data_IF_050831368016
#
_entry.id   IF_050831368016
#
_cell.length_a   1.000
_cell.length_b   1.000
_cell.length_c   1.000
_cell.angle_alpha   90.00
_cell.angle_beta   90.00
_cell.angle_gamma   90.00
#
_symmetry.space_group_name_H-M   'P 1'
#
loop_
_entity.id
_entity.type
_entity.pdbx_description
1 polymer ?
#
# COMPACT_ATOMS: atom_id res chain seq x y z
N UNK A 1 -22.28 4.27 26.12
CA UNK A 1 -22.15 5.31 24.87
C UNK A 1 -20.58 5.20 24.58
N UNK A 2 -19.47 5.04 25.67
CA UNK A 2 -17.99 5.19 25.15
C UNK A 2 -17.38 3.90 25.28
N UNK A 3 -18.01 2.69 25.69
CA UNK A 3 -18.12 1.21 25.46
C UNK A 3 -18.15 0.77 24.17
N UNK A 4 -19.28 1.13 23.09
CA UNK A 4 -19.73 0.30 22.23
C UNK A 4 -18.98 1.36 21.40
N UNK A 5 -18.04 2.66 21.45
CA UNK A 5 -17.50 3.24 20.18
C UNK A 5 -16.85 2.47 19.10
N UNK A 6 -16.72 2.83 18.13
CA UNK A 6 -16.10 1.90 16.84
C UNK A 6 -14.32 1.64 17.28
N UNK A 7 -14.21 3.24 17.60
CA UNK A 7 -12.98 3.54 17.58
C UNK A 7 -12.21 3.30 19.03
N UNK A 8 -12.94 2.20 20.03
CA UNK A 8 -12.64 1.98 21.03
C UNK A 8 -12.82 0.21 20.86
N UNK A 9 -13.30 -0.08 19.69
CA UNK A 9 -13.62 -1.96 19.81
C UNK A 9 -12.22 -2.14 18.48
N UNK A 10 -11.72 -1.75 17.51
CA UNK A 10 -11.12 -2.40 16.80
C UNK A 10 -10.31 -3.39 16.91
N UNK A 11 -10.17 -4.06 17.96
CA UNK A 11 -9.78 -5.52 18.51
C UNK A 11 -10.38 -6.63 18.59
N UNK A 12 -10.18 -7.57 17.96
CA UNK A 12 -11.34 -9.01 18.36
C UNK A 12 -11.06 -9.63 19.31
N UNK A 13 -11.73 -9.59 20.54
CA UNK A 13 -11.67 -10.23 22.35
C UNK A 13 -10.78 -11.39 21.97
N UNK A 14 -11.24 -12.09 20.95
CA UNK A 14 -10.82 -13.98 20.73
C UNK A 14 -9.13 -13.97 20.67
N UNK A 15 -8.75 -12.86 19.57
CA UNK A 15 -6.99 -13.16 19.49
C UNK A 15 -6.51 -11.46 19.32
N UNK A 16 -7.15 -10.80 19.94
CA UNK A 16 -6.43 -9.36 19.75
C UNK A 16 -6.16 -8.88 18.05
N UNK A 17 -6.55 -9.59 17.40
CA UNK A 17 -6.50 -8.94 15.95
C UNK A 17 -7.30 -7.96 15.85
N UNK A 18 -6.91 -7.12 14.79
CA UNK A 18 -8.21 -6.17 14.05
C UNK A 18 -9.32 -6.70 13.59
N UNK A 19 -10.10 -6.11 13.72
CA UNK A 19 -11.74 -6.18 13.44
C UNK A 19 -11.58 -5.48 12.24
N UNK A 20 -11.19 -4.13 11.74
CA UNK A 20 -11.98 -3.05 11.11
C UNK A 20 -10.27 -3.05 10.27
N UNK A 21 -10.40 -3.90 9.10
CA UNK A 21 -9.41 -4.06 7.99
C UNK A 21 -10.33 -3.74 7.03
N UNK A 22 -9.51 -2.75 5.70
CA UNK A 22 -9.48 -2.22 4.57
C UNK A 22 -10.30 -3.70 3.98
N UNK A 23 -10.68 -3.96 3.00
CA UNK A 23 -11.64 -4.81 2.51
C UNK A 23 -11.90 -4.82 0.64
N UNK A 24 -11.73 -4.98 -0.03
CA UNK A 24 -11.96 -5.49 -1.60
C UNK A 24 -11.36 -4.19 -2.26
N UNK A 25 -12.37 -2.97 -2.37
CA UNK A 25 -11.61 -1.84 -3.67
C UNK A 25 -10.64 -1.56 -2.73
N UNK A 26 -10.60 -0.78 -1.39
CA UNK A 26 -10.04 -0.90 -0.29
C UNK A 26 -8.69 -0.80 -0.68
N UNK A 27 -8.51 -2.45 -0.90
CA UNK A 27 -7.10 -3.14 -0.96
C UNK A 27 -6.93 -2.73 -2.24
N UNK A 28 -7.47 -3.23 -3.27
CA UNK A 28 -7.45 -2.71 -4.95
C UNK A 28 -6.75 -1.52 -4.92
N UNK A 29 -7.25 -0.37 -4.76
CA UNK A 29 -6.74 0.98 -4.78
C UNK A 29 -5.46 1.02 -4.19
N UNK A 30 -5.49 0.26 -2.63
CA UNK A 30 -3.95 0.17 -2.51
C UNK A 30 -3.12 0.06 -2.64
N UNK A 31 -3.42 -1.84 -3.39
CA UNK A 31 -2.57 -2.11 -4.54
C UNK A 31 -1.86 -1.62 -5.79
N UNK A 32 -3.26 -0.94 -6.44
CA UNK A 32 -2.91 0.21 -7.59
C UNK A 32 -2.10 1.01 -7.03
N UNK A 33 -2.27 1.50 -5.93
CA UNK A 33 -1.01 2.76 -5.59
C UNK A 33 0.38 2.21 -5.31
N UNK A 34 0.53 1.34 -4.41
CA UNK A 34 1.47 0.71 -4.34
C UNK A 34 2.50 -0.12 -5.39
N UNK A 35 1.56 -0.71 -6.47
CA UNK A 35 2.46 -1.72 -7.28
C UNK A 35 3.72 -0.39 -8.39
N UNK A 36 4.49 -1.28 -8.71
CA UNK A 36 5.53 -0.62 -9.56
C UNK A 36 5.46 -1.26 -10.98
N UNK A 37 5.39 -0.90 -11.49
CA UNK A 37 5.37 -1.35 -13.32
C UNK A 37 6.99 -0.79 -14.13
N UNK A 38 7.54 -1.62 -14.86
CA UNK A 38 8.54 -1.22 -16.06
C UNK A 38 8.39 -0.70 -17.04
N UNK A 39 9.13 -0.07 -17.42
CA UNK A 39 8.95 1.03 -18.40
C UNK A 39 7.45 1.84 -18.67
N UNK A 40 7.19 2.35 -17.92
CA UNK A 40 6.30 3.04 -17.52
C UNK A 40 7.22 4.90 -17.59
N UNK A 41 6.17 6.09 -18.01
CA UNK A 41 6.73 7.21 -18.39
C UNK A 41 7.28 7.58 -17.37
N UNK A 42 8.73 8.50 -17.55
CA UNK A 42 9.34 9.01 -16.34
C UNK A 42 10.04 8.21 -15.34
N UNK A 43 10.17 6.69 -16.24
CA UNK A 43 11.00 5.85 -15.17
C UNK A 43 12.74 6.45 -14.63
N UNK A 44 13.44 6.18 -13.85
CA UNK A 44 14.56 6.53 -13.69
C UNK A 44 14.57 8.06 -13.30
N UNK A 45 13.87 8.92 -14.01
CA UNK A 45 13.89 10.16 -13.09
C UNK A 45 14.43 10.55 -11.35
N UNK A 46 14.79 11.81 -11.70
CA UNK A 46 15.18 11.96 -9.95
C UNK A 46 14.45 13.08 -9.28
N UNK A 47 14.00 13.27 -8.75
CA UNK A 47 13.08 14.30 -7.96
C UNK A 47 14.11 15.00 -6.78
N UNK A 48 13.58 16.27 -6.51
CA UNK A 48 14.77 17.17 -5.05
C UNK A 48 13.61 16.40 -4.38
N UNK A 49 12.26 16.63 -4.26
CA UNK A 49 11.37 16.24 -2.92
C UNK A 49 10.52 15.23 -3.12
N UNK A 50 9.57 14.89 -2.65
CA UNK A 50 8.31 14.36 -2.48
C UNK A 50 7.16 14.90 -3.31
N UNK A 51 7.04 16.27 -3.06
CA UNK A 51 5.92 16.97 -4.09
C UNK A 51 6.10 17.55 -4.80
N UNK A 52 7.65 17.14 -5.62
CA UNK A 52 7.78 17.71 -6.69
C UNK A 52 7.05 16.69 -7.60
N UNK A 53 7.61 15.41 -7.28
CA UNK A 53 7.21 14.28 -7.52
C UNK A 53 5.46 13.96 -7.39
N UNK A 54 4.83 14.17 -6.78
CA UNK A 54 3.48 14.18 -7.04
C UNK A 54 3.31 15.30 -8.05
N UNK A 55 3.77 16.96 -8.01
CA UNK A 55 3.81 17.74 -8.96
C UNK A 55 3.87 17.39 -10.44
N UNK A 56 4.98 16.51 -10.51
CA UNK A 56 5.40 15.75 -11.87
C UNK A 56 4.42 14.87 -12.24
N UNK A 57 3.74 13.97 -11.57
CA UNK A 57 2.45 13.05 -12.06
C UNK A 57 1.30 14.10 -12.39
N UNK A 58 0.81 15.50 -11.67
CA UNK A 58 -0.43 15.78 -12.25
C UNK A 58 -0.29 16.31 -13.01
N UNK A 59 0.97 16.75 -13.95
CA UNK A 59 1.52 17.20 -14.72
C UNK A 59 1.51 16.21 -16.09
N UNK A 60 1.33 15.00 -15.96
CA UNK A 60 0.99 13.95 -16.62
C UNK A 60 2.95 13.75 -16.77
N UNK A 61 3.91 14.25 -16.47
CA UNK A 61 5.14 13.57 -16.66
C UNK A 61 5.94 12.33 -16.44
N UNK A 62 5.03 11.79 -15.09
CA UNK A 62 5.60 10.49 -14.66
C UNK A 62 4.30 9.56 -14.26
N UNK A 63 4.43 8.12 -14.69
CA UNK A 63 3.28 7.41 -14.05
C UNK A 63 2.98 7.12 -12.47
N UNK A 64 2.31 6.87 -11.89
CA UNK A 64 2.20 6.78 -10.78
C UNK A 64 2.62 5.00 -10.41
N UNK A 65 2.95 4.47 -11.27
CA UNK A 65 3.80 3.44 -11.71
C UNK A 65 5.50 3.25 -11.62
N UNK A 66 5.86 4.01 -11.89
CA UNK A 66 6.95 4.55 -12.42
C UNK A 66 8.07 4.65 -10.97
N UNK A 67 8.99 3.48 -11.58
CA UNK A 67 10.12 3.59 -10.54
C UNK A 67 10.74 5.11 -11.10
N UNK A 68 11.33 5.81 -9.37
CA UNK A 68 11.90 6.99 -9.86
C UNK A 68 12.79 7.48 -8.64
N UNK A 69 13.16 8.17 -8.47
CA UNK A 69 14.20 8.33 -7.04
C UNK A 69 13.86 9.83 -6.72
N UNK A 70 14.13 9.84 -5.75
CA UNK A 70 13.81 10.84 -4.98
C UNK A 70 14.67 11.52 -3.86
N UNK A 71 14.99 12.66 -3.00
CA UNK A 71 15.71 12.83 -2.60
C UNK A 71 14.88 13.03 -1.03
N UNK A 72 15.43 12.73 -0.13
CA UNK A 72 14.46 12.42 1.11
C UNK A 72 15.50 13.11 2.32
N UNK A 73 15.23 14.58 2.85
CA UNK A 73 15.63 14.70 3.97
C UNK A 73 15.58 14.31 5.64
N UNK A 74 16.04 13.88 6.17
CA UNK A 74 15.78 14.07 7.46
C UNK A 74 16.88 14.40 8.62
N UNK A 75 16.31 14.68 9.93
CA UNK A 75 17.24 15.17 10.62
C UNK A 75 17.62 13.93 11.27
N UNK A 76 18.92 13.38 11.55
CA UNK A 76 19.19 12.68 12.11
C UNK A 76 20.46 13.00 13.07
N UNK A 77 20.84 12.80 14.29
CA UNK A 77 21.50 13.06 15.42
C UNK A 77 21.53 14.45 15.57
N UNK A 78 20.84 15.06 14.80
CA UNK A 78 21.07 16.74 14.86
C UNK A 78 21.94 17.47 13.35
N UNK A 79 21.28 16.50 12.68
CA UNK A 79 22.49 16.84 11.42
C UNK A 79 21.11 16.63 10.32
N UNK A 80 21.04 17.54 9.22
CA UNK A 80 20.45 17.27 8.52
C UNK A 80 20.94 16.36 6.82
N UNK A 81 20.51 15.18 7.53
CA UNK A 81 21.00 14.41 6.12
C UNK A 81 20.06 13.99 4.98
N UNK A 82 20.40 13.92 3.80
CA UNK A 82 19.84 13.56 2.91
C UNK A 82 20.31 12.47 1.88
N UNK A 83 19.26 11.72 1.52
CA UNK A 83 19.57 9.92 0.78
C UNK A 83 19.03 10.14 -0.38
N UNK A 84 19.24 10.07 -1.55
CA UNK A 84 18.30 9.17 -2.77
C UNK A 84 18.09 7.79 -2.36
N UNK A 85 16.21 7.56 -2.71
CA UNK A 85 15.31 6.69 -2.12
C UNK A 85 14.73 5.93 -3.46
N UNK A 86 14.95 4.84 -4.22
CA UNK A 86 13.75 4.14 -5.19
C UNK A 86 12.87 4.50 -4.24
N UNK A 87 11.35 4.59 -4.92
CA UNK A 87 10.55 4.18 -4.95
C UNK A 87 9.81 4.77 -6.31
N UNK A 88 7.96 4.84 -6.24
CA UNK A 88 7.27 5.38 -6.82
C UNK A 88 6.12 6.48 -6.39
N UNK A 89 5.84 7.12 -7.09
CA UNK A 89 4.74 7.96 -6.93
C UNK A 89 3.72 7.93 -6.06
N UNK A 90 3.02 6.59 -6.21
CA UNK A 90 2.18 6.12 -6.02
C UNK A 90 2.20 5.47 -4.07
N UNK A 91 3.71 5.03 -4.17
CA UNK A 91 4.31 4.70 -2.83
C UNK A 91 4.12 6.25 -2.06
N UNK A 92 4.97 7.44 -2.73
CA UNK A 92 4.99 8.52 -1.99
C UNK A 92 3.84 9.01 -1.44
N UNK A 93 2.45 8.94 -2.11
CA UNK A 93 1.26 9.48 -1.64
C UNK A 93 0.73 8.50 -0.45
N UNK A 94 0.70 6.73 -0.46
CA UNK A 94 0.30 6.05 0.46
C UNK A 94 1.07 6.31 1.69
N UNK A 95 2.20 7.04 1.71
CA UNK A 95 3.18 6.72 2.89
C UNK A 95 2.81 8.01 3.61
N UNK A 96 2.24 9.36 2.74
CA UNK A 96 1.98 10.57 3.23
C UNK A 96 0.86 10.45 4.67
N UNK A 97 0.26 9.43 4.83
CA UNK A 97 -0.80 9.41 5.99
C UNK A 97 -0.55 8.03 6.80
N UNK A 98 0.90 7.19 6.97
CA UNK A 98 1.21 6.03 7.30
C UNK A 98 2.29 6.63 8.14
N UNK A 99 2.04 6.62 9.64
CA UNK A 99 3.41 6.53 10.49
C UNK A 99 4.54 5.75 9.99
N UNK A 100 5.69 6.41 10.12
CA UNK A 100 7.02 5.98 9.52
C UNK A 100 7.92 5.11 10.43
N UNK A 101 6.77 4.81 12.07
CA UNK A 101 8.20 4.00 12.73
C UNK A 101 7.36 2.26 13.24
N UNK A 102 6.48 1.93 12.13
CA UNK A 102 6.07 1.10 12.11
C UNK A 102 7.09 -0.49 11.93
N UNK A 103 8.35 -0.55 11.82
CA UNK A 103 9.26 -1.35 12.26
C UNK A 103 9.23 -2.25 10.62
N UNK A 104 8.51 -2.16 9.63
CA UNK A 104 9.01 -2.92 8.52
C UNK A 104 9.95 -2.83 7.63
N UNK A 105 11.09 -1.84 8.49
CA UNK A 105 12.57 -1.24 7.76
C UNK A 105 13.21 -0.71 8.69
N UNK A 106 14.50 -1.59 8.96
CA UNK A 106 15.37 -1.43 9.97
C UNK A 106 15.82 0.05 10.02
N UNK A 107 15.33 1.16 10.60
CA UNK A 107 15.63 2.29 11.04
C UNK A 107 17.53 2.90 10.63
N UNK A 108 18.27 1.42 11.46
CA UNK A 108 19.59 0.95 11.73
C UNK A 108 20.00 1.20 10.13
N UNK A 109 19.82 0.71 9.48
CA UNK A 109 20.49 0.37 8.16
C UNK A 109 19.81 1.49 7.56
N UNK A 110 18.70 1.40 7.08
CA UNK A 110 18.22 2.50 6.17
C UNK A 110 17.16 3.43 6.80
N UNK A 111 17.68 4.69 7.24
CA UNK A 111 16.45 5.56 7.95
C UNK A 111 16.17 6.25 7.18
N UNK A 112 16.27 6.43 5.57
CA UNK A 112 15.89 7.02 4.75
C UNK A 112 14.48 6.49 3.93
N UNK A 113 14.50 5.18 4.24
CA UNK A 113 13.73 4.59 3.30
C UNK A 113 12.15 4.12 3.91
N UNK A 114 11.01 4.78 2.85
CA UNK A 114 9.68 4.76 3.46
C UNK A 114 9.09 3.19 4.09
N UNK A 115 8.27 3.24 5.02
CA UNK A 115 8.18 1.88 5.76
C UNK A 115 7.28 1.01 4.98
N UNK A 116 6.40 1.35 3.93
CA UNK A 116 5.64 0.64 3.13
C UNK A 116 6.24 1.24 1.04
N UNK A 117 7.42 0.21 1.40
CA UNK A 117 8.05 0.44 0.05
C UNK A 117 7.89 -1.39 -0.88
N UNK A 118 6.66 -1.39 -0.75
CA UNK A 118 6.09 -3.12 -1.20
C UNK A 118 4.71 -3.07 -1.43
N UNK A 119 4.33 -3.87 -2.30
CA UNK A 119 3.03 -4.23 -2.91
C UNK A 119 1.83 -4.32 -1.94
N UNK A 120 0.94 -3.69 -1.59
CA UNK A 120 0.16 -3.67 -0.37
C UNK A 120 -0.83 -5.09 -0.67
N UNK A 121 -0.61 -5.79 -0.53
CA UNK A 121 -1.91 -6.71 -0.20
C UNK A 121 -2.55 -7.59 0.31
N UNK A 122 -3.90 -8.00 0.96
CA UNK A 122 -4.88 -8.23 1.85
C UNK A 122 -3.83 -8.78 3.28
N UNK A 123 -2.80 -9.27 3.17
CA UNK A 123 -2.06 -9.95 4.46
C UNK A 123 -1.12 -8.88 4.69
N UNK A 124 -0.70 -7.83 3.87
CA UNK A 124 0.29 -6.96 4.48
C UNK A 124 -0.57 -5.39 5.13
N UNK A 125 -1.52 -5.58 4.61
CA UNK A 125 -2.84 -4.59 5.09
C UNK A 125 -3.40 -4.93 6.46
N UNK A 126 -3.42 -5.90 6.65
CA UNK A 126 -3.92 -6.19 8.30
C UNK A 126 -2.24 -6.15 9.12
N UNK A 127 -1.24 -6.50 8.53
CA UNK A 127 -0.22 -6.62 9.00
C UNK A 127 0.06 -4.45 9.27
N UNK A 128 0.13 -3.93 8.69
CA UNK A 128 0.27 -2.30 8.86
C UNK A 128 -0.91 -2.23 10.34
N UNK A 129 -1.87 -2.20 9.72
CA UNK A 129 -3.26 -1.94 11.15
C UNK A 129 -2.52 -2.75 12.22
N UNK A 130 -2.82 -3.82 12.06
CA UNK A 130 -1.80 -4.22 13.46
C UNK A 130 -0.87 -3.74 13.79
N UNK A 131 0.56 -3.49 13.43
CA UNK A 131 1.89 -2.74 13.82
C UNK A 131 0.80 -0.89 14.21
N UNK A 132 0.23 -0.27 13.88
CA UNK A 132 -0.33 0.81 14.07
C UNK A 132 -1.38 0.89 14.94
N UNK A 133 -1.48 -0.04 15.37
CA UNK A 133 -2.73 -0.46 16.66
C UNK A 133 -2.14 -0.50 18.01
N UNK A 134 -0.97 -1.34 17.74
CA UNK A 134 0.16 -1.27 18.54
C UNK A 134 1.19 -0.69 18.87
N UNK A 135 1.49 0.34 18.08
CA UNK A 135 2.37 1.64 18.46
C UNK A 135 1.42 2.36 18.69
N UNK A 136 0.88 3.25 18.04
CA UNK A 136 0.07 3.98 17.87
C UNK A 136 -1.02 4.42 18.94
N UNK A 137 -1.46 3.20 19.63
CA UNK A 137 -2.93 3.33 20.12
C UNK A 137 -4.30 3.03 18.94
N UNK A 138 -5.60 2.90 19.71
CA UNK A 138 -6.54 3.10 19.17
C UNK A 138 -7.49 4.52 18.31
N UNK A 139 -6.89 5.47 19.03
CA UNK A 139 -7.19 6.43 17.90
C UNK A 139 -6.60 7.05 16.66
N UNK A 140 -5.11 7.11 16.84
CA UNK A 140 -4.90 7.09 15.77
C UNK A 140 -4.83 6.37 15.05
N UNK A 141 -4.67 4.84 15.21
CA UNK A 141 -5.09 4.03 14.53
C UNK A 141 -6.72 4.06 13.65
N UNK A 142 -7.43 4.77 14.27
CA UNK A 142 -8.96 5.26 13.10
C UNK A 142 -8.67 6.09 12.42
N UNK A 143 -7.76 7.17 12.69
CA UNK A 143 -7.28 8.20 11.35
C UNK A 143 -6.44 7.59 10.42
N UNK A 144 -5.37 6.64 10.82
CA UNK A 144 -4.73 5.78 9.72
C UNK A 144 -5.83 4.78 8.94
N UNK A 145 -6.41 4.65 9.41
CA UNK A 145 -7.89 3.55 8.79
C UNK A 145 -8.64 3.78 7.52
N UNK A 146 -8.91 5.23 8.19
CA UNK A 146 -9.72 6.25 7.59
C UNK A 146 -9.15 7.08 6.17
N UNK A 147 -7.85 6.87 6.34
CA UNK A 147 -7.06 7.85 5.18
C UNK A 147 -6.59 6.16 4.71
N UNK A 148 -6.30 5.17 4.80
CA UNK A 148 -6.36 4.11 3.88
C UNK A 148 -7.68 3.72 3.18
N UNK A 149 -8.84 3.76 3.72
CA UNK A 149 -10.21 3.67 3.11
C UNK A 149 -10.39 4.52 2.07
N UNK A 150 -10.43 6.10 2.28
CA UNK A 150 -10.05 7.22 1.54
C UNK A 150 -9.05 7.12 -0.12
N UNK A 151 -8.17 6.93 0.53
CA UNK A 151 -7.08 6.56 -0.27
C UNK A 151 -7.85 4.97 -1.97
N UNK A 152 -8.18 4.21 -1.01
CA UNK A 152 -7.96 2.55 -1.57
C UNK A 152 -9.61 3.45 -2.34
N UNK A 153 -10.57 4.07 -1.90
CA UNK A 153 -11.33 3.88 -3.02
C UNK A 153 -10.96 5.06 -3.96
N UNK A 154 -10.88 6.40 -3.78
CA UNK A 154 -10.45 6.87 -4.69
C UNK A 154 -9.31 6.43 -6.28
N UNK A 155 -8.47 5.55 -5.81
CA UNK A 155 -7.53 5.06 -6.71
C UNK A 155 -8.35 3.89 -7.43
N UNK A 156 -8.77 3.34 -6.71
CA UNK A 156 -9.94 1.77 -7.14
C UNK A 156 -10.83 2.53 -8.24
N UNK A 157 -11.26 3.85 -8.20
CA UNK A 157 -11.94 4.92 -9.07
C UNK A 157 -11.62 5.04 -9.98
N UNK A 158 -10.10 5.71 -9.65
CA UNK A 158 -9.18 6.54 -10.98
C UNK A 158 -8.77 5.19 -11.62
N UNK A 159 -8.10 4.26 -10.72
CA UNK A 159 -7.77 3.25 -11.82
C UNK A 159 -8.43 1.97 -12.90
N UNK A 160 -10.10 2.25 -12.72
CA UNK A 160 -11.13 1.65 -13.40
C UNK A 160 -10.84 0.23 -13.56
N UNK A 161 -10.14 -0.68 -12.59
CA UNK A 161 -9.92 -1.99 -13.21
C UNK A 161 -11.51 -2.87 -12.93
N UNK A 162 -11.02 -3.14 -14.57
CA UNK A 162 -12.55 -4.02 -14.49
C UNK A 162 -11.90 -5.42 -15.10
N UNK A 163 -12.59 -6.58 -15.51
CA UNK A 163 -12.29 -7.70 -16.51
C UNK A 163 -13.37 -8.09 -17.23
N UNK A 164 -13.10 -8.83 -18.59
CA UNK A 164 -14.19 -9.44 -18.98
C UNK A 164 -14.36 -11.03 -19.32
N UNK A 165 -15.08 -11.42 -19.91
CA UNK A 165 -15.80 -12.81 -19.85
C UNK A 165 -14.25 -13.68 -21.07
N UNK A 166 -13.92 -12.85 -21.97
CA UNK A 166 -12.76 -12.92 -22.43
C UNK A 166 -11.24 -12.80 -21.70
N UNK A 167 -11.28 -12.06 -20.46
CA UNK A 167 -9.90 -12.14 -19.60
C UNK A 167 -9.76 -13.56 -18.72
N UNK A 168 -11.38 -14.44 -18.50
CA UNK A 168 -11.52 -15.86 -17.88
C UNK A 168 -11.02 -17.09 -18.73
N UNK A 169 -9.55 -17.50 -18.61
CA UNK A 169 -9.01 -18.42 -19.61
C UNK A 169 -9.56 -19.24 -18.80
N UNK A 170 -9.59 -20.62 -19.13
CA UNK A 170 -9.87 -22.01 -18.71
C UNK A 170 -8.49 -23.01 -19.10
N UNK A 171 -7.85 -23.49 -17.93
CA UNK A 171 -6.89 -24.05 -18.01
C UNK A 171 -6.75 -25.45 -18.67
N UNK A 172 -6.13 -25.46 -19.72
CA UNK A 172 -5.89 -26.80 -20.85
C UNK A 172 -6.13 -27.99 -20.11
N UNK A 173 -5.47 -28.12 -18.78
CA UNK A 173 -5.61 -29.18 -18.01
C UNK A 173 -6.85 -29.38 -17.38
N UNK A 174 -8.01 -28.58 -17.53
CA UNK A 174 -8.96 -28.56 -17.20
C UNK A 174 -10.05 -30.49 -17.98
N UNK A 175 -9.67 -30.31 -19.16
CA UNK A 175 -10.14 -31.45 -19.83
C UNK A 175 -9.53 -32.65 -19.22
N UNK A 176 -8.19 -32.73 -19.02
CA UNK A 176 -7.56 -34.13 -18.40
C UNK A 176 -7.85 -34.51 -17.01
N UNK A 177 -8.01 -33.70 -16.20
CA UNK A 177 -8.58 -33.53 -15.06
C UNK A 177 -10.23 -34.05 -14.67
N UNK A 178 -10.88 -33.46 -15.80
CA UNK A 178 -12.10 -33.93 -15.60
C UNK A 178 -12.28 -35.62 -16.31
N UNK A 179 -11.75 -35.72 -17.30
CA UNK A 179 -11.58 -37.46 -17.77
C UNK A 179 -10.86 -38.25 -16.49
N UNK A 180 -10.09 -37.99 -16.23
CA UNK A 180 -9.73 -38.79 -14.94
C UNK A 180 -10.96 -38.69 -13.75
N UNK A 181 -11.48 -37.42 -13.46
CA UNK A 181 -12.47 -37.66 -12.25
C UNK A 181 -13.69 -38.76 -12.86
N UNK A 182 -13.76 -38.64 -14.15
CA UNK A 182 -15.26 -39.31 -14.67
C UNK A 182 -14.58 -40.70 -15.08
N UNK A 183 -13.61 -41.21 -14.97
CA UNK A 183 -12.85 -42.47 -14.76
C UNK A 183 -12.92 -43.25 -13.47
N UNK A 184 -12.77 -42.51 -12.42
CA UNK A 184 -12.69 -42.99 -11.19
C UNK A 184 -13.85 -43.02 -10.16
N UNK A 185 -14.91 -42.77 -11.01
CA UNK A 185 -16.60 -42.69 -10.33
C UNK A 185 -16.94 -43.55 -11.25
#
# INVERSE_FOLDING_TARGET
RYLMLATNNLLKPQDGKPVAVPRLDMILGSYYLTMTLDGELGEGKYFKDPDEAIMALQNNAVSIHAKIFVRITKEIDGEMKSKKVETSVGRIIFNQGIPQDLGFIDRKEDPFQYEINFPVMKKSMGQIIEKVINIHGLIESAEVIDYIKALGFKYSTLAGITFSMDDVKVPEAKKGLLKEADEKV
#
